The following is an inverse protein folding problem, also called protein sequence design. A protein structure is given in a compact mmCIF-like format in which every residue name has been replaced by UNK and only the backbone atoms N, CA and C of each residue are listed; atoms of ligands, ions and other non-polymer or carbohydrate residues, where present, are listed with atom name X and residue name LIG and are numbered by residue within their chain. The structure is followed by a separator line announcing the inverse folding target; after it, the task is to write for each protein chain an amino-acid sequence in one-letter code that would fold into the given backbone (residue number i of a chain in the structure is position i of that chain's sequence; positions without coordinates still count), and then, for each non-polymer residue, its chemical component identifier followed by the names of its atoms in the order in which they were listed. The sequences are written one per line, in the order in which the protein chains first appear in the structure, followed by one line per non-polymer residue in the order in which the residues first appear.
data_IF_899170241775
#
_entry.id   IF_899170241775
#
_cell.length_a   1.000
_cell.length_b   1.000
_cell.length_c   1.000
_cell.angle_alpha   90.00
_cell.angle_beta   90.00
_cell.angle_gamma   90.00
#
_symmetry.space_group_name_H-M   'P 1'
#
loop_
_entity.id
_entity.type
_entity.pdbx_description
1 polymer ?
#
# COMPACT_ATOMS: atom_id res chain seq x y z
N UNK A 1 -2.16 0.28 -20.47
CA UNK A 1 -1.88 0.70 -18.97
C UNK A 1 -3.14 1.06 -18.58
N UNK A 2 -3.79 1.06 -17.43
CA UNK A 2 -5.11 1.03 -16.55
C UNK A 2 -5.57 2.20 -15.86
N UNK A 3 -5.38 3.40 -15.59
CA UNK A 3 -5.17 4.33 -15.41
C UNK A 3 -5.93 4.31 -13.74
N UNK A 4 -7.19 3.72 -13.85
CA UNK A 4 -7.41 3.34 -12.28
C UNK A 4 -6.19 3.05 -11.31
N UNK A 5 -5.31 1.73 -12.07
CA UNK A 5 -4.57 1.13 -11.15
C UNK A 5 -3.18 2.47 -11.25
N UNK A 6 -2.47 2.57 -10.36
CA UNK A 6 -1.00 3.01 -9.85
C UNK A 6 0.02 1.74 -10.41
N UNK A 7 0.80 2.52 -11.31
CA UNK A 7 1.69 1.52 -11.63
C UNK A 7 2.90 1.41 -10.02
N UNK A 8 3.56 -0.27 -9.93
CA UNK A 8 4.01 -0.51 -8.60
C UNK A 8 5.74 0.70 -8.91
N UNK A 9 5.98 1.15 -10.01
CA UNK A 9 7.48 2.22 -10.43
C UNK A 9 6.71 3.59 -9.44
N UNK A 10 5.54 3.75 -8.96
CA UNK A 10 5.00 4.96 -8.32
C UNK A 10 4.68 4.73 -7.27
N UNK A 11 4.69 3.84 -6.85
CA UNK A 11 4.60 3.44 -5.16
C UNK A 11 6.24 3.41 -4.13
N UNK A 12 5.94 4.33 -3.41
CA UNK A 12 7.27 4.25 -2.44
C UNK A 12 7.66 2.84 -2.42
N UNK A 13 9.22 2.49 -2.70
CA UNK A 13 10.07 1.61 -2.27
C UNK A 13 9.50 0.02 -1.07
N UNK A 14 9.37 1.33 -0.11
CA UNK A 14 9.34 0.71 1.03
C UNK A 14 7.79 -0.14 1.11
N UNK A 15 6.91 0.72 0.61
CA UNK A 15 5.37 0.05 0.68
C UNK A 15 5.44 -1.02 -0.55
N UNK A 16 5.97 -1.06 -1.66
CA UNK A 16 5.83 -1.61 -2.57
C UNK A 16 6.47 -3.27 -2.20
N UNK A 17 8.20 -3.10 -1.78
CA UNK A 17 8.48 -4.18 -0.83
C UNK A 17 7.50 -5.16 0.02
N UNK A 18 6.92 -4.08 1.25
CA UNK A 18 5.97 -4.63 1.91
C UNK A 18 4.94 -5.70 1.24
N UNK A 19 4.29 -4.94 0.06
CA UNK A 19 3.07 -5.61 -0.36
C UNK A 19 3.73 -6.96 -1.17
N UNK A 20 4.79 -6.74 -1.87
CA UNK A 20 5.61 -8.22 -2.18
C UNK A 20 5.19 -9.28 -1.41
N UNK A 21 5.63 -9.10 -0.24
CA UNK A 21 6.18 -9.44 0.99
C UNK A 21 5.13 -10.93 1.66
N UNK A 22 3.99 -9.63 1.27
CA UNK A 22 2.58 -9.87 2.42
C UNK A 22 1.63 -9.98 1.31
N UNK A 23 1.52 -11.05 0.81
CA UNK A 23 -0.02 -11.49 -0.09
C UNK A 23 -1.40 -11.30 0.19
N UNK A 24 -1.36 -11.09 1.75
CA UNK A 24 -2.57 -10.76 2.17
C UNK A 24 -3.21 -9.15 2.22
N UNK A 25 -1.87 -8.41 2.23
CA UNK A 25 -1.29 -6.66 2.31
C UNK A 25 -2.04 -6.64 0.86
N UNK A 26 -0.80 -7.25 0.15
CA UNK A 26 -1.39 -6.92 -1.59
C UNK A 26 -2.96 -7.16 -1.93
N UNK A 27 -3.31 -8.23 -1.51
CA UNK A 27 -4.70 -8.65 -1.96
C UNK A 27 -5.69 -7.34 -1.89
N UNK A 28 -5.41 -6.78 -0.14
CA UNK A 28 -6.21 -5.85 0.63
C UNK A 28 -6.38 -4.38 -0.51
N UNK A 29 -4.98 -4.50 -0.67
CA UNK A 29 -4.41 -2.88 -1.41
C UNK A 29 -4.93 -3.16 -2.96
N UNK A 30 -5.07 -4.07 -3.54
CA UNK A 30 -5.45 -4.64 -4.71
C UNK A 30 -7.13 -4.40 -4.66
N UNK A 31 -7.85 -4.60 -4.04
CA UNK A 31 -9.28 -4.29 -3.98
C UNK A 31 -9.71 -3.03 -3.61
N UNK A 32 -9.11 -2.19 -3.18
CA UNK A 32 -9.27 -0.15 -2.41
C UNK A 32 -9.25 0.58 -3.54
N UNK A 33 -10.37 1.21 -3.59
CA UNK A 33 -10.69 1.97 -4.63
C UNK A 33 -9.38 3.11 -5.02
N UNK A 34 -9.33 3.59 -6.31
CA UNK A 34 -8.46 3.98 -6.47
C UNK A 34 -7.83 5.57 -5.50
N UNK A 35 -9.13 5.75 -4.93
CA UNK A 35 -8.94 7.09 -4.10
C UNK A 35 -8.42 6.69 -2.83
N UNK A 36 -8.57 5.58 -1.92
CA UNK A 36 -8.15 5.05 -1.14
C UNK A 36 -6.61 4.48 -1.56
N UNK A 37 -6.70 3.86 -2.26
CA UNK A 37 -5.09 3.62 -2.87
C UNK A 37 -4.08 4.82 -2.60
N UNK A 38 -4.47 5.92 -3.68
CA UNK A 38 -4.18 6.86 -3.16
C UNK A 38 -3.87 7.49 -1.73
N UNK A 39 -4.60 7.38 -0.78
CA UNK A 39 -4.37 7.45 0.95
C UNK A 39 -3.55 6.60 1.55
N UNK A 40 -3.71 5.62 1.06
CA UNK A 40 -2.36 4.21 1.64
C UNK A 40 -1.28 4.88 0.85
N UNK A 41 -0.73 5.25 -0.20
CA UNK A 41 0.50 5.54 -0.76
C UNK A 41 0.47 6.92 0.26
N UNK A 42 -0.15 7.99 0.25
CA UNK A 42 0.52 9.02 0.45
C UNK A 42 0.68 8.81 2.52
N UNK A 43 0.23 7.96 3.06
CA UNK A 43 0.44 7.67 4.31
C UNK A 43 1.61 6.72 4.27
N UNK A 44 2.28 5.88 3.46
CA UNK A 44 3.04 5.62 3.11
C UNK A 44 4.00 6.15 3.03
N UNK A 45 4.46 6.90 2.36
CA UNK A 45 5.27 8.57 2.26
C UNK A 45 5.59 9.16 3.70
N UNK A 46 4.61 9.26 4.59
CA UNK A 46 4.60 9.92 5.26
C UNK A 46 5.73 8.56 6.63
N UNK A 47 5.41 7.57 6.66
CA UNK A 47 6.01 6.32 7.63
C UNK A 47 7.39 6.86 7.38
N UNK A 48 7.59 6.92 8.95
CA UNK A 48 9.19 7.08 9.14
C UNK A 48 10.35 5.89 9.16
N UNK A 49 9.57 4.63 9.86
CA UNK A 49 9.97 3.23 9.98
C UNK A 49 9.17 2.12 9.81
N UNK A 50 9.79 1.38 9.37
CA UNK A 50 9.03 -0.13 8.42
C UNK A 50 7.71 -0.43 9.50
N UNK A 51 7.91 -0.46 11.02
CA UNK A 51 6.80 -0.90 11.72
C UNK A 51 5.60 0.35 11.42
N UNK A 52 6.24 1.60 11.26
CA UNK A 52 4.84 2.42 11.00
C UNK A 52 3.96 1.91 9.62
N UNK A 53 5.08 1.35 8.53
CA UNK A 53 4.41 0.85 7.23
C UNK A 53 3.74 -0.08 7.21
N UNK A 54 4.22 -1.56 8.86
CA UNK A 54 3.53 -2.48 8.83
C UNK A 54 2.37 -1.97 9.34
N UNK A 55 1.80 -1.01 10.53
CA UNK A 55 1.00 -0.61 11.02
C UNK A 55 -0.29 -0.19 9.90
N UNK A 56 0.31 0.26 8.80
CA UNK A 56 -0.72 0.90 8.11
C UNK A 56 -1.04 -0.29 7.05
N UNK A 57 -0.13 -1.31 7.07
CA UNK A 57 -0.92 -2.29 6.41
C UNK A 57 -1.81 -3.42 6.61
N UNK A 58 -1.44 -3.04 8.24
CA UNK A 58 -2.58 -4.04 9.23
C UNK A 58 -3.46 -3.99 9.15
N UNK A 59 -3.81 -2.21 9.53
CA UNK A 59 -5.22 -1.20 9.32
C UNK A 59 -5.66 -1.96 7.84
N UNK A 60 -5.15 -2.25 6.39
CA UNK A 60 -6.13 -2.81 5.77
C UNK A 60 -6.74 -4.04 5.51
N UNK A 61 -5.63 -5.12 6.53
CA UNK A 61 -6.22 -6.39 7.03
C UNK A 61 -7.02 -6.26 8.03
N UNK A 62 -7.40 -5.44 8.53
CA UNK A 62 -8.23 -5.61 9.49
C UNK A 62 -9.67 -5.57 9.71
N UNK A 63 -9.93 -5.71 8.72
CA UNK A 63 -11.85 -4.85 8.51
C UNK A 63 -12.53 -6.28 8.05
#
# INVERSE_FOLDING_TARGET
MDPKVAPLGMLPMGLALALMDDPASLRAFSQLSPTRQNRVIAAARRAQSPEELRRLLDGLDSR
#
